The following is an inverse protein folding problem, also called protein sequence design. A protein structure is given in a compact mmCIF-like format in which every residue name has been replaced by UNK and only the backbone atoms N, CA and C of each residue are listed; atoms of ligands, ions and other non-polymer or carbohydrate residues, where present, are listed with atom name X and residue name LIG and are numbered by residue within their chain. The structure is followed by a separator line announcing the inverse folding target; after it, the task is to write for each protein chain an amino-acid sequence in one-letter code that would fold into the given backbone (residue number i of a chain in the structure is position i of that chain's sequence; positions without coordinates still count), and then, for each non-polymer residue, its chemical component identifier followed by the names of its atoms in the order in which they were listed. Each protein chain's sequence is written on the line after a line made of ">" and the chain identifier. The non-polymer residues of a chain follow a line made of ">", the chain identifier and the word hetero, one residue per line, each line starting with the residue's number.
data_IF_049962273047
#
_entry.id   IF_049962273047
#
_cell.length_a   1.000
_cell.length_b   1.000
_cell.length_c   1.000
_cell.angle_alpha   90.00
_cell.angle_beta   90.00
_cell.angle_gamma   90.00
#
_symmetry.space_group_name_H-M   'P 1'
#
loop_
_entity.id
_entity.type
_entity.pdbx_description
1 polymer ?
#
# COMPACT_ATOMS: atom_id res chain seq x y z
N UNK A 1 -5.73 15.72 -1.56
CA UNK A 1 -4.84 15.40 -2.23
C UNK A 1 -4.70 14.87 -3.51
N UNK A 2 -3.98 15.74 -4.20
CA UNK A 2 -3.43 15.20 -5.50
C UNK A 2 -2.81 13.99 -6.00
N UNK A 3 -2.72 13.26 -7.49
CA UNK A 3 -1.79 12.13 -7.58
C UNK A 3 -0.68 11.89 -6.61
N UNK A 4 0.10 13.36 -7.49
CA UNK A 4 1.47 13.43 -6.85
C UNK A 4 1.92 13.71 -5.85
N UNK A 5 0.91 14.15 -4.46
CA UNK A 5 0.88 13.61 -3.22
C UNK A 5 1.01 12.52 -2.87
N UNK A 6 -0.41 12.28 -3.35
CA UNK A 6 0.00 10.07 -2.77
C UNK A 6 0.74 9.66 -3.17
N UNK A 7 1.67 9.95 -4.13
CA UNK A 7 2.67 9.04 -4.64
C UNK A 7 3.89 9.17 -3.81
N UNK A 8 4.07 10.30 -2.97
CA UNK A 8 5.07 10.26 -2.18
C UNK A 8 4.86 9.73 -0.87
N UNK A 9 3.66 9.32 -0.43
CA UNK A 9 3.05 8.82 0.65
C UNK A 9 3.71 7.62 1.31
N UNK A 10 3.95 7.09 2.53
CA UNK A 10 3.86 6.21 2.82
C UNK A 10 2.41 4.96 2.81
N UNK A 11 2.02 3.90 2.78
CA UNK A 11 0.88 3.13 2.66
C UNK A 11 0.27 3.58 4.18
N UNK A 12 0.83 4.12 4.95
CA UNK A 12 -0.15 4.45 6.34
C UNK A 12 -0.76 5.80 6.27
N UNK A 13 -0.21 6.44 5.27
CA UNK A 13 -0.28 8.23 5.55
C UNK A 13 -0.97 7.89 4.34
N UNK A 14 -0.76 7.65 3.31
CA UNK A 14 -1.79 7.37 2.27
C UNK A 14 -3.28 6.94 3.07
N UNK A 15 -3.30 5.70 3.91
CA UNK A 15 -4.56 5.38 4.70
C UNK A 15 -5.17 6.09 4.90
N UNK A 16 -4.78 7.30 5.59
CA UNK A 16 -5.48 8.49 6.17
C UNK A 16 -5.89 9.28 5.31
N UNK A 17 -5.29 9.93 4.38
CA UNK A 17 -5.51 10.61 2.87
C UNK A 17 -6.54 10.23 1.76
N UNK A 18 -6.97 8.55 2.01
CA UNK A 18 -7.80 7.94 1.00
C UNK A 18 -9.13 7.28 1.90
N UNK A 19 -9.21 8.13 2.91
CA UNK A 19 -10.56 7.53 3.62
C UNK A 19 -11.64 7.73 3.30
N UNK A 20 -11.89 8.19 2.30
CA UNK A 20 -13.17 8.14 1.55
C UNK A 20 -13.11 8.01 -0.02
N UNK A 21 -12.26 6.90 -0.19
CA UNK A 21 -12.26 6.55 -1.29
C UNK A 21 -11.88 4.94 -0.77
N UNK A 22 -13.26 4.04 -1.13
CA UNK A 22 -13.63 3.09 -0.21
C UNK A 22 -12.51 2.19 -0.89
N UNK A 23 -12.46 1.88 -2.52
CA UNK A 23 -11.33 1.02 -2.96
C UNK A 23 -10.11 0.65 -2.71
N UNK A 24 -9.72 2.18 -2.92
CA UNK A 24 -8.09 2.64 -2.60
C UNK A 24 -7.61 2.34 -1.33
N UNK A 25 -8.42 2.65 -0.55
CA UNK A 25 -8.06 2.49 1.30
C UNK A 25 -8.42 1.46 1.73
N UNK A 26 -9.22 0.20 1.16
CA UNK A 26 -9.30 -1.36 1.39
C UNK A 26 -8.02 -2.03 0.75
N UNK A 27 -7.62 -1.67 -0.27
CA UNK A 27 -6.23 -1.81 -0.79
C UNK A 27 -5.36 -1.66 -0.06
N UNK A 28 -4.86 -0.47 0.66
CA UNK A 28 -3.66 0.07 1.32
C UNK A 28 -4.32 0.04 2.64
N UNK A 29 -5.10 -0.82 3.51
CA UNK A 29 -5.60 -1.67 4.65
C UNK A 29 -4.75 -2.91 4.68
N UNK A 30 -5.37 -4.14 3.35
CA UNK A 30 -4.34 -5.28 3.01
C UNK A 30 -2.82 -5.16 3.60
N UNK A 31 -2.20 -4.19 2.05
CA UNK A 31 -0.86 -3.91 3.07
C UNK A 31 -0.30 -3.65 4.15
N UNK A 32 -1.10 -2.85 4.93
CA UNK A 32 -0.77 -2.37 6.24
C UNK A 32 -0.87 -3.23 7.05
N UNK A 33 -2.04 -4.71 6.75
CA UNK A 33 -2.22 -5.35 7.91
C UNK A 33 -1.29 -6.78 7.77
N UNK A 34 -0.09 -6.91 6.30
CA UNK A 34 0.57 -7.52 6.37
C UNK A 34 2.02 -6.94 6.46
N UNK A 35 1.68 -6.06 7.05
CA UNK A 35 3.03 -5.21 7.55
C UNK A 35 3.81 -4.32 6.23
N UNK A 36 2.97 -4.06 5.52
CA UNK A 36 3.77 -3.27 4.29
C UNK A 36 3.50 -1.70 4.33
N UNK A 37 3.18 -1.39 5.94
CA UNK A 37 2.61 0.07 5.95
C UNK A 37 4.00 1.29 5.88
N UNK A 38 5.13 0.96 5.65
CA UNK A 38 6.23 1.76 5.57
C UNK A 38 6.87 1.69 3.72
N UNK A 39 5.90 1.11 3.15
CA UNK A 39 6.08 1.33 1.63
C UNK A 39 5.34 2.62 1.13
N UNK A 40 6.44 3.37 0.32
CA UNK A 40 5.98 4.72 -0.53
C UNK A 40 5.24 3.96 -1.51
N UNK A 41 3.79 4.66 -2.08
CA UNK A 41 3.03 4.50 -2.90
C UNK A 41 4.13 4.21 -4.71
N UNK A 42 4.92 5.75 -4.64
CA UNK A 42 5.15 5.95 -5.82
C UNK A 42 6.68 5.73 -6.00
N UNK A 43 7.42 5.20 -5.25
CA UNK A 43 8.55 4.34 -5.37
C UNK A 43 8.91 3.14 -6.16
N UNK A 44 10.07 3.43 -6.26
CA UNK A 44 10.45 1.17 -6.63
C UNK A 44 10.75 1.04 -5.68
N UNK A 45 10.07 -0.37 -4.86
CA UNK A 45 10.05 -1.08 -3.44
C UNK A 45 11.78 -1.17 -3.32
N UNK A 46 11.94 -0.59 -1.86
CA UNK A 46 13.37 -1.12 -1.82
C UNK A 46 13.64 -2.65 -1.86
N UNK A 47 14.75 -3.05 -2.13
CA UNK A 47 15.22 -4.42 -2.18
C UNK A 47 14.29 -5.08 -0.68
N UNK A 48 13.29 -5.86 -1.08
CA UNK A 48 12.35 -6.60 -0.38
C UNK A 48 13.39 -7.34 0.07
N UNK A 49 12.98 -8.43 1.71
CA UNK A 49 13.37 -9.60 1.91
C UNK A 49 12.41 -10.56 0.86
N UNK A 50 12.89 -11.25 0.81
CA UNK A 50 11.76 -12.89 0.50
C UNK A 50 10.64 -12.90 1.02
N UNK A 51 10.39 -13.03 2.49
CA UNK A 51 9.22 -12.72 3.42
C UNK A 51 8.37 -11.30 2.69
N UNK A 52 8.80 -10.37 2.36
CA UNK A 52 8.04 -8.89 1.87
C UNK A 52 7.49 -9.53 0.64
N UNK A 53 8.49 -9.66 -0.24
CA UNK A 53 8.12 -10.02 -1.52
C UNK A 53 6.70 -11.22 -1.28
N UNK A 54 6.68 -12.13 -0.47
CA UNK A 54 5.73 -12.78 -0.39
C UNK A 54 4.49 -12.00 0.07
N UNK A 55 4.80 -11.35 1.10
CA UNK A 55 3.24 -10.81 1.48
C UNK A 55 2.79 -9.81 0.51
N UNK A 56 3.77 -8.97 -0.32
CA UNK A 56 3.25 -7.77 -1.56
C UNK A 56 2.62 -9.13 -2.21
N UNK A 57 3.00 -10.34 -2.63
CA UNK A 57 2.19 -10.89 -3.72
C UNK A 57 0.80 -11.58 -3.02
N UNK A 58 0.51 -11.85 -1.58
CA UNK A 58 -0.75 -12.24 -0.92
C UNK A 58 -1.95 -10.63 -1.34
N UNK A 59 -1.09 -9.51 -0.84
CA UNK A 59 -1.83 -8.54 -1.24
C UNK A 59 -2.73 -7.98 -2.38
N UNK A 60 -1.52 -8.42 -3.30
CA UNK A 60 -2.17 -8.49 -4.87
C UNK A 60 -2.94 -9.35 -5.18
N UNK A 61 -3.18 -10.78 -4.49
CA UNK A 61 -4.25 -11.97 -5.07
C UNK A 61 -5.06 -11.09 -4.23
N UNK A 62 -5.26 -11.05 -2.82
CA UNK A 62 -6.53 -10.07 -1.83
C UNK A 62 -6.88 -9.85 -2.62
N UNK A 63 -6.26 -8.45 -3.23
CA UNK A 63 -7.07 -7.24 -3.72
C UNK A 63 -7.80 -7.47 -4.95
N UNK A 64 -8.07 -8.76 -5.72
CA UNK A 64 -8.81 -9.36 -7.00
C UNK A 64 -10.14 -9.67 -6.89
N UNK A 65 -10.78 -9.67 -5.65
CA UNK A 65 -11.92 -9.29 -5.42
C UNK A 65 -12.75 -8.25 -5.17
#
# INVERSE_FOLDING_TARGET
>A
YSLPELMEMDVNTALQATADLKVVHQRLEVLKNLGLGYLTLGEETPSLSGGEAQRLKLASEMGKG
#
